data_IF_339473087951
#
_entry.id   IF_339473087951
#
_cell.length_a   1.000
_cell.length_b   1.000
_cell.length_c   1.000
_cell.angle_alpha   90.00
_cell.angle_beta   90.00
_cell.angle_gamma   90.00
#
_symmetry.space_group_name_H-M   'P 1'
#
loop_
_entity.id
_entity.type
_entity.pdbx_description
1 polymer ?
#
# COMPACT_ATOMS: atom_id res chain seq x y z
N UNK A 1 -36.91 -3.03 1.73
CA UNK A 1 -37.13 -2.04 2.65
C UNK A 1 -37.34 -0.59 2.09
N UNK A 2 -38.58 -0.09 2.68
CA UNK A 2 -38.61 0.80 1.97
C UNK A 2 -37.18 2.35 2.47
N UNK A 3 -36.49 2.81 2.26
CA UNK A 3 -35.42 3.42 2.65
C UNK A 3 -34.24 3.13 3.43
N UNK A 4 -33.76 1.91 2.88
CA UNK A 4 -32.88 1.05 3.31
C UNK A 4 -31.54 2.03 2.98
N UNK A 5 -30.07 1.76 3.23
CA UNK A 5 -29.38 2.92 2.53
C UNK A 5 -27.94 1.98 2.84
N UNK A 6 -26.83 1.66 1.60
CA UNK A 6 -25.97 0.94 2.09
C UNK A 6 -24.67 1.85 1.68
N UNK A 7 -23.27 1.59 2.84
CA UNK A 7 -22.81 2.76 2.90
C UNK A 7 -21.69 1.13 2.52
N UNK A 8 -20.57 2.06 1.74
CA UNK A 8 -19.14 1.33 1.70
C UNK A 8 -17.74 2.41 1.97
N UNK A 9 -16.68 1.84 2.18
CA UNK A 9 -15.82 2.09 2.62
C UNK A 9 -14.36 1.61 1.46
N UNK A 10 -13.37 2.14 1.10
CA UNK A 10 -12.58 1.37 0.67
C UNK A 10 -11.43 1.97 0.12
N UNK A 11 -10.41 1.74 0.22
CA UNK A 11 -9.21 2.14 -0.17
C UNK A 11 -9.41 2.02 -1.91
N UNK A 12 -8.29 3.14 -2.77
CA UNK A 12 -7.91 2.98 -3.63
C UNK A 12 -7.20 1.55 -4.31
N UNK A 13 -7.84 0.92 -5.52
CA UNK A 13 -6.33 -0.01 -6.14
C UNK A 13 -6.36 0.20 -7.55
N UNK A 14 -6.35 -1.03 -8.30
CA UNK A 14 -6.32 -0.49 -9.78
C UNK A 14 -7.97 0.18 -10.48
N UNK A 15 -7.35 1.17 -11.20
CA UNK A 15 -8.79 1.66 -11.86
C UNK A 15 -9.48 0.48 -12.64
N UNK A 16 -8.95 -0.49 -12.93
CA UNK A 16 -9.91 -1.77 -13.61
C UNK A 16 -10.76 -2.84 -12.82
N UNK A 17 -10.58 -2.12 -11.25
CA UNK A 17 -10.94 -2.74 -10.21
C UNK A 17 -13.08 -2.89 -10.26
N UNK A 18 -13.37 -4.03 -10.21
CA UNK A 18 -14.82 -4.20 -10.39
C UNK A 18 -15.55 -3.59 -9.71
N UNK A 19 -15.36 -2.82 -8.42
CA UNK A 19 -16.15 -1.86 -7.62
C UNK A 19 -16.26 -0.53 -8.24
N UNK A 20 -14.84 0.11 -8.35
CA UNK A 20 -14.71 1.08 -9.12
C UNK A 20 -15.47 1.11 -10.89
N UNK A 21 -15.28 0.25 -11.50
CA UNK A 21 -15.88 0.34 -13.18
C UNK A 21 -17.35 -0.19 -12.94
N UNK A 22 -17.97 -0.99 -11.68
CA UNK A 22 -19.08 -0.97 -11.82
C UNK A 22 -20.03 -0.26 -10.69
N UNK A 23 -19.83 0.49 -10.18
CA UNK A 23 -19.89 1.12 -8.92
C UNK A 23 -19.77 2.98 -9.11
N UNK A 24 -18.46 3.05 -8.86
CA UNK A 24 -17.99 4.32 -8.78
C UNK A 24 -18.24 5.09 -10.00
N UNK A 25 -17.71 4.47 -11.08
CA UNK A 25 -17.95 5.17 -12.41
C UNK A 25 -19.40 5.10 -12.98
N UNK A 26 -19.97 4.45 -12.64
CA UNK A 26 -21.50 4.58 -12.63
C UNK A 26 -22.37 5.33 -11.90
N UNK A 27 -21.75 5.94 -10.58
CA UNK A 27 -22.34 6.78 -9.74
C UNK A 27 -23.91 7.79 -9.78
N UNK A 28 -24.29 8.18 -11.32
CA UNK A 28 -24.96 8.86 -11.85
C UNK A 28 -26.14 7.90 -11.89
N UNK A 29 -25.70 7.23 -12.72
CA UNK A 29 -26.64 5.64 -13.29
C UNK A 29 -27.34 4.90 -11.92
N UNK A 30 -26.52 4.71 -10.93
CA UNK A 30 -26.77 4.10 -9.69
C UNK A 30 -27.40 4.87 -8.97
N UNK A 31 -27.77 6.39 -8.96
CA UNK A 31 -28.38 7.06 -7.42
C UNK A 31 -27.00 6.96 -6.29
N UNK A 32 -25.86 7.19 -6.56
CA UNK A 32 -25.15 6.81 -5.23
C UNK A 32 -24.38 7.90 -5.20
N UNK A 33 -24.29 8.07 -4.02
CA UNK A 33 -23.41 9.34 -3.23
C UNK A 33 -21.99 9.00 -3.33
N UNK A 34 -20.61 9.39 -4.45
CA UNK A 34 -19.08 8.87 -4.24
C UNK A 34 -18.49 10.42 -3.67
N UNK A 35 -18.22 9.97 -2.58
CA UNK A 35 -17.24 10.79 -1.63
C UNK A 35 -15.69 10.43 -1.47
N UNK A 36 -14.69 11.31 -1.58
CA UNK A 36 -13.20 11.35 -1.61
C UNK A 36 -13.02 12.05 -0.63
N UNK A 37 -12.14 10.91 -0.26
CA UNK A 37 -11.44 11.74 1.35
C UNK A 37 -9.86 11.81 0.87
N UNK A 38 -9.20 12.11 1.12
CA UNK A 38 -7.46 12.34 1.37
C UNK A 38 -6.82 12.33 2.70
N UNK A 39 -5.68 11.92 2.85
CA UNK A 39 -5.24 12.36 4.01
C UNK A 39 -4.93 13.69 4.44
N UNK A 40 -5.21 14.77 3.59
CA UNK A 40 -5.39 16.30 4.27
C UNK A 40 -6.28 16.68 4.74
N UNK A 41 -7.64 15.89 4.39
CA UNK A 41 -8.92 16.44 4.33
C UNK A 41 -9.10 16.39 6.49
N UNK A 42 -8.59 15.30 6.46
CA UNK A 42 -8.76 14.77 8.32
C UNK A 42 -7.76 16.01 9.15
N UNK A 43 -8.93 16.58 9.11
CA UNK A 43 -8.60 18.16 10.28
C UNK A 43 -7.86 17.53 11.14
N UNK A 44 -8.21 16.98 11.94
CA UNK A 44 -7.97 16.23 13.84
C UNK A 44 -6.51 15.48 13.38
N UNK A 45 -6.24 15.71 12.25
CA UNK A 45 -4.39 14.69 12.23
C UNK A 45 -3.25 15.93 12.36
N UNK A 46 -2.71 15.53 12.97
CA UNK A 46 -1.55 16.19 13.53
C UNK A 46 -0.50 16.49 12.36
N UNK A 47 0.44 17.79 11.46
CA UNK A 47 0.98 17.50 10.76
C UNK A 47 2.42 17.00 10.90
N UNK A 48 2.66 16.68 11.89
CA UNK A 48 4.17 15.34 11.86
C UNK A 48 3.75 14.02 11.90
N UNK A 49 2.49 13.92 11.95
CA UNK A 49 1.92 12.94 11.34
C UNK A 49 1.59 12.46 10.29
N UNK A 50 1.26 13.43 9.99
CA UNK A 50 1.32 13.38 7.87
C UNK A 50 2.03 13.52 7.54
N UNK A 51 3.50 14.08 8.04
CA UNK A 51 4.56 14.00 7.54
C UNK A 51 5.42 12.59 7.69
N UNK A 52 5.11 12.10 8.80
CA UNK A 52 5.56 10.61 8.54
C UNK A 52 4.92 9.73 7.74
N UNK A 53 3.76 9.54 7.77
CA UNK A 53 3.13 8.72 6.59
C UNK A 53 3.58 8.95 4.73
N UNK A 54 3.80 10.67 4.46
CA UNK A 54 3.85 10.82 3.40
C UNK A 54 5.87 10.10 3.39
N UNK A 55 5.92 9.88 4.46
CA UNK A 55 8.20 9.69 4.36
C UNK A 55 7.81 8.13 4.72
N UNK A 56 6.70 7.35 4.50
CA UNK A 56 6.89 6.23 4.46
C UNK A 56 6.06 5.83 3.31
N UNK A 57 5.11 5.91 2.50
CA UNK A 57 5.07 5.75 1.38
C UNK A 57 5.50 6.11 -0.05
N UNK A 58 5.63 5.31 -0.83
CA UNK A 58 6.56 5.38 -2.13
C UNK A 58 5.82 4.68 -3.30
N UNK A 59 5.84 5.55 -4.47
CA UNK A 59 5.12 5.61 -5.81
C UNK A 59 4.00 4.84 -5.35
N UNK A 60 3.24 4.01 -6.07
CA UNK A 60 2.12 3.18 -6.13
C UNK A 60 1.04 3.44 -5.01
N UNK A 61 2.09 2.92 -3.89
CA UNK A 61 1.28 2.89 -2.57
C UNK A 61 1.41 4.38 -2.03
N UNK A 62 2.22 5.06 -2.86
CA UNK A 62 2.17 6.85 -2.19
C UNK A 62 0.91 7.45 -2.86
N UNK A 63 0.35 7.10 -4.07
CA UNK A 63 -0.87 7.62 -4.56
C UNK A 63 -2.10 6.97 -4.42
N UNK A 64 -2.05 5.66 -3.59
CA UNK A 64 -3.32 5.62 -3.82
C UNK A 64 -3.64 5.44 -2.06
N UNK A 65 -2.61 5.34 -0.96
CA UNK A 65 -2.87 5.35 0.43
C UNK A 65 -2.89 7.24 0.64
N UNK A 66 -1.78 8.15 0.36
CA UNK A 66 -1.82 9.12 0.47
C UNK A 66 -2.55 10.35 -0.75
N UNK A 67 -2.88 9.88 -1.46
CA UNK A 67 -3.76 10.48 -2.72
C UNK A 67 -5.00 10.60 -3.04
N UNK A 68 -4.98 9.01 -2.33
CA UNK A 68 -6.86 8.68 -2.54
C UNK A 68 -6.73 8.10 -4.44
N UNK A 69 -5.76 7.67 -4.87
CA UNK A 69 -5.60 8.00 -6.52
C UNK A 69 -6.12 6.45 -7.08
N UNK A 70 -6.69 5.97 -7.82
CA UNK A 70 -6.94 4.65 -8.35
C UNK A 70 -5.83 4.83 -9.54
N UNK A 71 -4.83 3.85 -9.24
CA UNK A 71 -3.63 3.93 -10.20
C UNK A 71 -3.22 2.62 -10.48
N UNK A 72 -2.55 2.01 -11.28
CA UNK A 72 -1.97 0.86 -11.73
C UNK A 72 -0.60 0.53 -11.11
N UNK A 73 -0.81 -0.20 -10.55
CA UNK A 73 0.74 -0.73 -10.09
C UNK A 73 1.22 -1.59 -10.95
N UNK A 74 1.96 -0.98 -12.40
CA UNK A 74 2.52 -1.38 -13.11
C UNK A 74 4.02 -1.99 -12.35
N UNK A 75 4.27 -3.18 -12.69
CA UNK A 75 5.99 -3.97 -12.86
C UNK A 75 6.65 -4.13 -11.65
N UNK A 76 6.73 -2.83 -10.94
CA UNK A 76 8.29 -3.12 -9.24
C UNK A 76 7.06 -2.86 -8.45
N UNK A 77 7.13 -3.97 -7.66
CA UNK A 77 6.30 -4.41 -6.15
C UNK A 77 7.25 -3.32 -5.34
N UNK A 78 8.63 -3.16 -5.42
CA UNK A 78 9.63 -2.39 -4.52
C UNK A 78 10.50 -1.67 -5.94
N UNK A 79 9.88 -0.31 -5.92
CA UNK A 79 10.40 0.73 -6.87
C UNK A 79 11.94 0.99 -6.11
N UNK A 80 11.79 0.62 -5.11
CA UNK A 80 13.21 1.15 -4.00
C UNK A 80 14.56 0.24 -4.34
N UNK A 81 13.97 -1.26 -5.06
CA UNK A 81 15.08 -2.02 -4.65
C UNK A 81 16.06 -1.66 -6.15
N UNK A 82 17.38 -1.98 -5.22
CA UNK A 82 18.77 -1.78 -6.44
C UNK A 82 19.65 -2.71 -6.36
N UNK A 83 19.55 -3.78 -7.22
CA UNK A 83 20.21 -5.05 -7.27
C UNK A 83 21.80 -5.00 -6.13
N UNK A 84 22.52 -3.39 -6.99
CA UNK A 84 23.87 -3.40 -6.66
C UNK A 84 23.62 -3.12 -4.74
N UNK A 85 22.78 -2.36 -4.20
CA UNK A 85 22.77 -2.43 -2.95
C UNK A 85 21.76 -3.21 -1.94
N UNK A 86 20.92 -4.08 -2.28
CA UNK A 86 20.54 -4.78 -1.56
C UNK A 86 20.50 -6.57 -2.36
N UNK A 87 21.46 -6.74 -3.06
CA UNK A 87 21.77 -8.27 -3.04
C UNK A 87 23.43 -8.36 -2.63
N UNK A 88 23.13 -8.99 -1.26
CA UNK A 88 24.31 -9.29 -0.96
C UNK A 88 24.94 -10.49 -1.23
N UNK A 89 26.59 -10.86 -1.95
CA UNK A 89 26.67 -11.96 -2.34
C UNK A 89 27.33 -13.15 -1.89
N UNK A 90 27.97 -12.03 -0.29
CA UNK A 90 28.80 -12.62 0.96
C UNK A 90 28.14 -12.47 2.08
N UNK A 91 27.53 -13.22 2.87
CA UNK A 91 26.43 -12.82 4.44
C UNK A 91 27.86 -12.21 4.92
N UNK A 92 27.92 -11.36 5.75
CA UNK A 92 28.38 -10.82 6.41
C UNK A 92 28.57 -11.34 7.96
N UNK A 93 29.79 -11.79 8.49
CA UNK A 93 29.76 -12.68 9.84
C UNK A 93 28.45 -12.11 11.10
N UNK A 94 27.83 -12.80 10.99
CA UNK A 94 26.35 -12.43 11.99
C UNK A 94 26.80 -12.42 13.46
N UNK A 95 26.86 -11.94 14.02
CA UNK A 95 26.78 -12.34 15.50
C UNK A 95 25.01 -12.39 15.74
N UNK A 96 25.26 -13.66 16.04
CA UNK A 96 23.71 -14.06 16.62
C UNK A 96 23.58 -13.65 17.54
N UNK A 97 22.20 -12.69 17.45
CA UNK A 97 21.23 -11.94 18.26
C UNK A 97 20.34 -11.70 17.56
N UNK A 98 18.80 -12.64 17.48
CA UNK A 98 17.73 -12.40 17.26
C UNK A 98 17.76 -12.10 15.65
N UNK A 99 17.81 -12.75 14.89
CA UNK A 99 17.61 -13.32 13.54
C UNK A 99 16.27 -13.60 13.50
N UNK A 100 15.23 -12.85 12.25
CA UNK A 100 13.94 -13.63 12.03
C UNK A 100 14.17 -13.94 10.56
N UNK A 101 13.87 -15.47 10.10
CA UNK A 101 13.78 -15.20 8.87
C UNK A 101 12.04 -15.31 8.43
N UNK A 102 11.74 -14.25 7.32
CA UNK A 102 10.40 -14.61 6.79
C UNK A 102 10.32 -15.27 5.32
N UNK A 103 9.70 -16.26 5.06
CA UNK A 103 9.33 -17.05 3.93
C UNK A 103 7.90 -16.00 2.97
N UNK A 104 8.61 -15.96 2.20
CA UNK A 104 7.65 -15.22 1.39
C UNK A 104 7.80 -16.16 0.23
N UNK A 105 6.32 -17.01 -0.27
CA UNK A 105 5.96 -17.90 -0.92
C UNK A 105 5.48 -16.89 -2.04
N UNK A 106 6.15 -16.38 -3.01
CA UNK A 106 5.81 -16.21 -4.13
C UNK A 106 6.41 -17.20 -5.74
N UNK A 107 5.70 -17.93 -6.41
CA UNK A 107 6.17 -18.59 -7.30
C UNK A 107 7.43 -19.45 -7.57
N UNK A 108 8.04 -20.60 -8.01
CA UNK A 108 8.82 -21.77 -7.88
C UNK A 108 10.30 -20.92 -8.13
N UNK A 109 10.51 -19.98 -8.50
CA UNK A 109 12.08 -19.85 -8.69
C UNK A 109 12.83 -19.22 -8.18
N UNK A 110 12.09 -18.08 -7.04
CA UNK A 110 13.18 -16.89 -6.40
C UNK A 110 12.90 -17.16 -5.14
N UNK A 111 14.23 -17.61 -4.49
CA UNK A 111 14.13 -17.75 -3.05
C UNK A 111 14.60 -15.90 -2.52
N UNK A 112 13.76 -15.45 -1.62
CA UNK A 112 14.02 -14.04 -1.38
C UNK A 112 14.25 -14.10 0.22
N UNK A 113 15.36 -13.83 0.81
CA UNK A 113 15.77 -13.83 2.46
C UNK A 113 15.50 -12.38 2.83
N UNK A 114 14.26 -11.77 3.57
CA UNK A 114 14.60 -10.46 4.21
C UNK A 114 14.67 -10.66 5.24
N UNK A 115 16.38 -10.11 5.63
CA UNK A 115 16.70 -9.87 7.20
C UNK A 115 16.04 -8.82 7.40
N UNK A 116 15.71 -8.47 9.07
CA UNK A 116 15.12 -7.65 9.65
C UNK A 116 15.79 -7.69 11.22
N UNK A 117 15.71 -6.46 11.46
CA UNK A 117 16.28 -5.98 13.37
C UNK A 117 15.20 -5.96 13.82
N UNK A 118 15.02 -6.74 14.92
CA UNK A 118 13.85 -6.22 15.78
C UNK A 118 13.96 -5.15 16.48
N UNK A 119 12.89 -4.01 16.08
CA UNK A 119 13.34 -2.83 17.12
C UNK A 119 12.64 -3.63 18.50
N UNK A 120 12.90 -3.08 19.56
CA UNK A 120 12.27 -3.40 20.77
C UNK A 120 11.33 -1.92 20.68
N UNK A 121 10.10 -2.01 20.31
CA UNK A 121 8.98 -0.99 21.43
C UNK A 121 8.85 -1.03 22.53
#
# INVERSE_FOLDING_TARGET
>A
VTGSKWWFNCNPDSPYHWFKTSWIDKAQEKKLVYLHFDMDDNLSLAENIKARYRSQYHGVFYQRYIQGLWTIAEGIVYDMFRKEEHVVHELPELVPKHIRFSRLRYAERYRIFVMGKRCNW
#
